data_IF_675530280709
#
_entry.id   IF_675530280709
#
_cell.length_a   1.000
_cell.length_b   1.000
_cell.length_c   1.000
_cell.angle_alpha   90.00
_cell.angle_beta   90.00
_cell.angle_gamma   90.00
#
_symmetry.space_group_name_H-M   'P 1'
#
loop_
_entity.id
_entity.type
_entity.pdbx_description
1 polymer ?
#
# COMPACT_ATOMS: atom_id res chain seq x y z
N UNK A 1 -39.05 -31.08 -55.48
CA UNK A 1 -38.82 -29.90 -54.49
C UNK A 1 -36.86 -30.23 -53.40
N UNK A 2 -36.52 -29.55 -53.72
CA UNK A 2 -35.00 -29.79 -53.37
C UNK A 2 -34.82 -29.80 -51.36
N UNK A 3 -34.55 -30.97 -51.03
CA UNK A 3 -34.71 -31.29 -49.89
C UNK A 3 -33.11 -31.08 -49.09
N UNK A 4 -33.05 -29.96 -48.07
CA UNK A 4 -31.75 -29.86 -47.42
C UNK A 4 -31.74 -30.41 -46.19
N UNK A 5 -30.36 -31.26 -45.82
CA UNK A 5 -30.33 -31.84 -44.12
C UNK A 5 -29.57 -30.42 -43.42
N UNK A 6 -30.25 -29.79 -42.66
CA UNK A 6 -30.07 -29.09 -41.82
C UNK A 6 -29.92 -29.43 -40.40
N UNK A 7 -28.59 -28.94 -39.20
CA UNK A 7 -28.52 -29.37 -38.38
C UNK A 7 -28.58 -27.97 -37.42
N UNK A 8 -29.18 -28.18 -36.43
CA UNK A 8 -29.21 -26.52 -35.44
C UNK A 8 -28.41 -27.31 -34.41
N UNK A 9 -27.69 -26.37 -33.79
CA UNK A 9 -26.51 -26.89 -32.97
C UNK A 9 -26.97 -25.90 -31.72
N UNK A 10 -28.14 -26.20 -30.82
CA UNK A 10 -28.15 -25.59 -29.67
C UNK A 10 -26.77 -25.34 -28.75
N UNK A 11 -27.37 -23.58 -27.61
CA UNK A 11 -26.25 -23.66 -26.77
C UNK A 11 -26.75 -25.34 -25.73
N UNK A 12 -25.52 -25.67 -25.10
CA UNK A 12 -25.85 -26.80 -23.71
C UNK A 12 -26.83 -26.04 -22.58
N UNK A 13 -27.75 -26.95 -22.06
CA UNK A 13 -28.13 -28.18 -22.03
C UNK A 13 -28.42 -28.58 -23.37
N UNK A 14 -28.71 -28.14 -24.33
CA UNK A 14 -29.63 -28.73 -24.90
C UNK A 14 -29.23 -29.53 -26.39
N UNK A 15 -30.03 -30.59 -26.78
CA UNK A 15 -29.30 -31.60 -27.84
C UNK A 15 -29.58 -30.83 -29.08
N UNK A 16 -28.50 -31.30 -30.09
CA UNK A 16 -28.70 -30.95 -31.60
C UNK A 16 -29.77 -31.27 -31.94
N UNK A 17 -30.50 -31.15 -33.35
CA UNK A 17 -31.72 -31.34 -33.70
C UNK A 17 -31.05 -31.13 -35.77
N UNK A 18 -31.39 -32.39 -35.89
CA UNK A 18 -31.57 -32.58 -37.58
C UNK A 18 -32.86 -32.68 -38.36
N UNK A 19 -32.86 -31.85 -39.42
CA UNK A 19 -34.21 -32.07 -39.84
C UNK A 19 -33.81 -31.56 -41.62
N UNK A 20 -34.84 -31.97 -42.55
CA UNK A 20 -34.64 -31.86 -44.01
C UNK A 20 -35.95 -31.59 -44.00
N UNK A 21 -35.71 -30.04 -44.50
CA UNK A 21 -35.75 -28.67 -45.09
C UNK A 21 -35.74 -28.52 -46.57
N UNK A 22 -37.20 -27.51 -47.15
CA UNK A 22 -37.00 -27.44 -48.65
C UNK A 22 -36.00 -26.42 -48.38
N UNK A 23 -35.53 -26.12 -49.85
CA UNK A 23 -34.25 -24.79 -49.64
C UNK A 23 -35.09 -23.54 -49.55
N UNK A 24 -36.21 -23.39 -50.13
CA UNK A 24 -37.29 -22.04 -50.20
C UNK A 24 -37.42 -21.74 -48.66
N UNK A 25 -37.31 -22.46 -47.64
CA UNK A 25 -37.88 -22.36 -45.78
C UNK A 25 -37.10 -21.25 -45.97
N UNK A 26 -37.38 -20.15 -45.11
CA UNK A 26 -36.36 -19.40 -44.44
C UNK A 26 -36.18 -19.30 -42.68
N UNK A 27 -35.12 -18.66 -42.70
CA UNK A 27 -34.16 -18.97 -41.24
C UNK A 27 -35.15 -18.67 -40.67
N UNK A 28 -35.99 -17.64 -40.19
CA UNK A 28 -37.37 -17.51 -39.54
C UNK A 28 -38.69 -17.99 -39.22
N UNK A 29 -38.17 -19.25 -40.45
CA UNK A 29 -39.34 -20.71 -40.26
C UNK A 29 -38.88 -21.91 -38.87
N UNK A 30 -37.49 -21.72 -38.90
CA UNK A 30 -36.57 -22.73 -38.52
C UNK A 30 -37.49 -23.16 -37.04
N UNK A 31 -37.37 -24.14 -36.84
CA UNK A 31 -37.91 -24.83 -35.40
C UNK A 31 -36.83 -24.65 -34.19
N UNK A 32 -36.89 -23.28 -33.65
CA UNK A 32 -36.28 -23.28 -32.59
C UNK A 32 -36.99 -23.02 -31.38
N UNK A 33 -36.82 -23.49 -30.33
CA UNK A 33 -37.54 -23.08 -29.11
C UNK A 33 -37.64 -21.79 -28.65
N UNK A 34 -39.06 -20.98 -28.52
CA UNK A 34 -39.51 -19.66 -28.62
C UNK A 34 -38.36 -19.01 -27.49
N UNK A 35 -38.01 -19.33 -26.28
CA UNK A 35 -37.40 -19.30 -25.18
C UNK A 35 -36.16 -18.70 -25.99
N UNK A 36 -35.57 -19.06 -26.98
CA UNK A 36 -34.31 -18.77 -27.58
C UNK A 36 -34.82 -18.40 -29.02
N UNK A 37 -35.77 -17.57 -29.39
CA UNK A 37 -36.19 -17.20 -30.85
C UNK A 37 -35.75 -15.83 -30.88
N UNK A 38 -36.33 -15.00 -29.63
CA UNK A 38 -36.59 -13.91 -29.26
C UNK A 38 -35.18 -13.19 -28.88
N UNK A 39 -33.85 -14.46 -28.07
CA UNK A 39 -33.21 -13.45 -27.62
C UNK A 39 -31.87 -14.33 -27.96
N UNK A 40 -31.98 -14.79 -29.64
CA UNK A 40 -30.57 -15.71 -30.25
C UNK A 40 -30.42 -15.00 -31.76
N UNK A 41 -29.62 -15.10 -32.50
CA UNK A 41 -29.25 -15.21 -33.33
C UNK A 41 -28.63 -16.51 -34.35
N UNK A 42 -29.07 -16.91 -35.28
CA UNK A 42 -28.47 -18.02 -36.13
C UNK A 42 -27.37 -17.59 -36.83
N UNK A 43 -25.81 -19.13 -36.71
CA UNK A 43 -24.93 -18.31 -37.89
C UNK A 43 -24.71 -19.74 -38.41
N UNK A 44 -24.12 -19.71 -39.30
CA UNK A 44 -23.25 -20.98 -39.78
C UNK A 44 -21.64 -20.98 -39.16
N UNK A 45 -20.77 -21.88 -39.39
CA UNK A 45 -19.59 -22.15 -39.19
C UNK A 45 -18.62 -21.04 -40.11
N UNK A 46 -19.31 -20.67 -41.32
CA UNK A 46 -18.05 -19.47 -42.01
C UNK A 46 -18.74 -18.49 -42.06
N UNK A 47 -20.17 -18.07 -41.83
CA UNK A 47 -20.38 -16.97 -41.95
C UNK A 47 -21.09 -15.90 -40.63
N UNK A 48 -21.07 -15.00 -40.00
CA UNK A 48 -21.60 -13.99 -39.14
C UNK A 48 -23.21 -14.41 -38.99
N UNK A 49 -23.89 -13.42 -38.16
CA UNK A 49 -25.50 -13.71 -37.83
C UNK A 49 -26.02 -13.49 -38.97
N UNK A 50 -26.67 -14.43 -39.14
CA UNK A 50 -27.74 -14.33 -40.44
C UNK A 50 -29.05 -13.83 -40.42
N UNK A 51 -29.27 -13.04 -41.27
CA UNK A 51 -30.67 -12.29 -41.35
C UNK A 51 -31.49 -13.29 -41.50
N UNK A 52 -33.13 -13.10 -40.81
CA UNK A 52 -34.14 -13.50 -40.80
C UNK A 52 -34.98 -14.02 -41.55
N UNK A 53 -34.75 -13.58 -43.21
CA UNK A 53 -35.11 -13.22 -44.34
C UNK A 53 -34.19 -14.61 -45.37
N UNK A 54 -32.92 -14.60 -44.88
CA UNK A 54 -32.17 -15.14 -46.21
C UNK A 54 -33.11 -16.27 -46.31
N UNK A 55 -32.96 -17.16 -47.45
CA UNK A 55 -32.95 -18.57 -47.82
C UNK A 55 -32.25 -19.53 -47.88
N UNK A 56 -32.69 -20.90 -47.03
CA UNK A 56 -31.67 -21.53 -47.09
C UNK A 56 -30.81 -22.15 -48.37
N UNK A 57 -30.95 -21.79 -49.59
CA UNK A 57 -30.59 -21.70 -50.57
C UNK A 57 -29.09 -20.95 -51.16
N UNK A 58 -29.20 -19.68 -50.30
CA UNK A 58 -28.04 -18.86 -49.94
C UNK A 58 -26.99 -19.45 -49.39
N UNK A 59 -27.61 -20.44 -48.38
CA UNK A 59 -26.10 -21.19 -47.36
C UNK A 59 -25.37 -22.53 -48.06
N UNK A 60 -26.16 -22.82 -49.40
CA UNK A 60 -25.27 -23.87 -49.86
C UNK A 60 -23.91 -23.80 -50.23
N UNK A 61 -23.09 -24.45 -50.42
CA UNK A 61 -21.81 -24.14 -50.89
C UNK A 61 -21.85 -24.72 -52.60
N UNK A 62 -21.60 -23.68 -53.54
CA UNK A 62 -21.77 -24.11 -55.12
C UNK A 62 -20.80 -25.23 -55.49
N UNK A 63 -19.82 -25.79 -54.63
CA UNK A 63 -19.26 -26.80 -54.64
C UNK A 63 -19.29 -27.99 -54.78
N UNK A 64 -20.94 -28.22 -53.26
CA UNK A 64 -21.38 -29.02 -52.81
C UNK A 64 -22.57 -29.05 -52.47
N UNK A 65 -23.54 -29.33 -53.54
CA UNK A 65 -24.95 -28.62 -53.18
C UNK A 65 -25.69 -29.90 -52.04
N UNK A 66 -24.98 -30.80 -52.07
CA UNK A 66 -25.70 -32.11 -50.89
C UNK A 66 -25.00 -31.89 -49.85
N UNK A 67 -24.51 -30.82 -49.26
CA UNK A 67 -23.52 -31.11 -47.85
C UNK A 67 -24.53 -30.63 -46.78
N UNK A 68 -24.33 -30.61 -45.69
CA UNK A 68 -25.67 -30.21 -44.63
C UNK A 68 -25.51 -29.27 -44.50
N UNK A 69 -26.35 -28.71 -43.88
CA UNK A 69 -26.06 -27.34 -43.72
C UNK A 69 -26.02 -26.95 -42.11
N UNK A 70 -25.35 -26.48 -41.58
CA UNK A 70 -24.74 -26.51 -39.92
C UNK A 70 -24.72 -24.81 -39.71
N UNK A 71 -26.08 -24.81 -38.60
CA UNK A 71 -26.46 -23.54 -38.30
C UNK A 71 -26.14 -23.84 -36.67
N UNK A 72 -25.77 -22.71 -36.34
CA UNK A 72 -25.67 -22.84 -34.76
C UNK A 72 -26.29 -21.16 -34.04
N UNK A 73 -27.35 -22.16 -33.15
CA UNK A 73 -28.19 -20.85 -32.09
C UNK A 73 -27.43 -20.59 -30.96
N UNK A 74 -27.21 -18.83 -31.46
CA UNK A 74 -26.23 -18.48 -30.39
C UNK A 74 -27.15 -17.64 -29.40
N UNK A 75 -27.20 -17.41 -28.32
CA UNK A 75 -28.07 -16.66 -27.34
C UNK A 75 -27.34 -15.13 -26.84
N UNK A 76 -27.93 -13.93 -27.61
CA UNK A 76 -27.46 -12.95 -27.37
C UNK A 76 -27.85 -12.32 -26.01
N UNK A 77 -26.86 -12.20 -25.27
CA UNK A 77 -26.54 -11.75 -24.23
C UNK A 77 -26.62 -10.39 -23.86
N UNK A 78 -27.84 -9.77 -23.11
CA UNK A 78 -27.99 -8.25 -22.86
C UNK A 78 -27.13 -7.53 -22.45
N UNK A 79 -26.04 -7.91 -22.71
CA UNK A 79 -24.73 -7.09 -21.99
C UNK A 79 -23.58 -6.83 -23.03
N UNK A 80 -24.02 -5.23 -22.93
CA UNK A 80 -22.42 -4.59 -23.11
C UNK A 80 -21.18 -4.98 -23.23
N UNK A 81 -20.30 -5.21 -24.29
CA UNK A 81 -19.07 -5.72 -24.06
C UNK A 81 -17.87 -5.89 -22.45
N UNK A 82 -18.25 -6.88 -21.55
CA UNK A 82 -17.97 -6.99 -19.97
C UNK A 82 -16.72 -5.57 -19.61
N UNK A 83 -16.30 -5.41 -18.67
CA UNK A 83 -15.37 -4.52 -18.09
C UNK A 83 -14.02 -5.25 -18.39
N UNK A 84 -13.74 -6.35 -18.98
CA UNK A 84 -12.80 -6.85 -19.27
C UNK A 84 -11.98 -6.09 -20.03
N UNK A 85 -12.71 -5.54 -21.09
CA UNK A 85 -11.65 -4.55 -22.05
C UNK A 85 -11.25 -3.21 -21.50
N UNK A 86 -12.16 -2.39 -20.26
CA UNK A 86 -11.89 -1.88 -19.15
C UNK A 86 -10.82 -1.65 -18.10
N UNK A 87 -10.80 -3.18 -17.70
CA UNK A 87 -9.66 -4.14 -17.17
C UNK A 87 -8.68 -3.95 -17.87
N UNK A 88 -8.58 -4.40 -19.44
CA UNK A 88 -7.55 -4.35 -19.76
C UNK A 88 -6.73 -2.84 -19.80
N UNK A 89 -7.32 -1.90 -20.23
CA UNK A 89 -7.00 -0.78 -20.59
C UNK A 89 -6.46 0.06 -19.11
N UNK A 90 -7.43 -0.60 -17.89
CA UNK A 90 -6.96 0.06 -16.58
C UNK A 90 -5.43 -0.83 -16.12
N UNK A 91 -5.24 -2.08 -16.38
CA UNK A 91 -4.27 -2.95 -16.61
C UNK A 91 -2.83 -2.44 -16.82
N UNK A 92 -2.88 -2.25 -18.48
CA UNK A 92 -2.15 -1.52 -19.18
C UNK A 92 -1.80 -0.60 -19.07
N UNK A 93 -2.25 0.77 -18.46
CA UNK A 93 -2.09 1.80 -17.86
C UNK A 93 -1.17 1.93 -17.07
N UNK A 94 -1.62 0.41 -15.67
CA UNK A 94 -0.54 0.73 -14.70
C UNK A 94 0.96 0.10 -15.28
N UNK A 95 0.83 -0.94 -15.96
CA UNK A 95 1.98 -1.34 -16.77
C UNK A 95 3.44 -0.49 -17.07
N UNK A 96 2.06 0.32 -18.10
CA UNK A 96 2.87 1.49 -18.83
C UNK A 96 3.94 2.83 -18.03
N UNK A 97 3.12 3.00 -17.08
CA UNK A 97 3.14 4.02 -15.76
C UNK A 97 4.93 3.42 -14.76
N UNK A 98 4.51 1.89 -14.62
CA UNK A 98 5.35 1.56 -13.75
C UNK A 98 7.11 1.14 -14.80
N UNK A 99 7.47 2.20 -14.83
CA UNK A 99 8.53 2.67 -15.64
C UNK A 99 9.34 2.17 -14.69
N UNK A 100 10.50 0.79 -14.47
CA UNK A 100 11.08 0.51 -13.70
C UNK A 100 12.21 1.17 -13.04
N UNK A 101 12.09 1.70 -11.92
CA UNK A 101 12.99 2.48 -11.22
C UNK A 101 14.38 2.13 -10.81
N UNK A 102 14.68 0.64 -11.16
CA UNK A 102 15.72 -0.32 -10.94
C UNK A 102 16.81 -0.34 -11.94
N UNK A 103 17.38 0.88 -12.14
CA UNK A 103 18.40 0.77 -13.45
C UNK A 103 19.58 0.14 -12.74
N UNK A 104 20.06 0.07 -11.27
CA UNK A 104 21.16 -0.67 -10.91
C UNK A 104 21.84 -2.23 -11.49
N UNK A 105 21.08 -2.61 -12.62
CA UNK A 105 21.67 -3.60 -12.94
C UNK A 105 21.78 -3.31 -13.71
N UNK A 106 21.64 -2.33 -14.52
CA UNK A 106 22.13 -1.70 -15.70
C UNK A 106 23.91 -1.85 -16.04
N UNK A 107 24.28 -2.03 -17.35
CA UNK A 107 25.78 -1.48 -17.29
C UNK A 107 26.50 -0.57 -17.77
N UNK A 108 27.37 0.36 -17.42
CA UNK A 108 28.18 0.69 -18.43
C UNK A 108 28.68 0.00 -19.61
N UNK A 109 28.94 1.09 -20.57
CA UNK A 109 30.34 0.64 -21.95
C UNK A 109 31.54 0.23 -21.34
N UNK A 110 31.64 0.14 -20.27
CA UNK A 110 32.89 -0.28 -19.58
C UNK A 110 32.96 -2.06 -19.16
N UNK A 111 31.75 -1.92 -19.10
CA UNK A 111 30.98 -3.27 -18.24
C UNK A 111 30.63 -3.50 -17.39
N UNK A 112 30.91 -2.07 -16.52
CA UNK A 112 30.36 -2.05 -14.73
C UNK A 112 28.86 -1.99 -14.79
N UNK A 113 28.73 -2.41 -13.27
CA UNK A 113 27.16 -2.26 -13.29
C UNK A 113 26.95 -0.92 -12.64
N UNK A 114 25.67 -0.06 -12.93
CA UNK A 114 25.59 1.01 -12.41
C UNK A 114 25.54 1.18 -10.78
N UNK A 115 25.15 0.04 -10.21
CA UNK A 115 24.71 -0.20 -8.68
C UNK A 115 26.29 0.34 -7.97
N UNK A 116 27.36 -0.58 -8.50
CA UNK A 116 28.92 -0.74 -8.33
C UNK A 116 29.41 0.62 -8.26
N UNK A 117 29.05 1.45 -9.01
CA UNK A 117 29.86 2.65 -8.91
C UNK A 117 29.13 3.69 -8.35
N UNK A 118 27.57 3.39 -8.44
CA UNK A 118 26.67 4.42 -6.94
C UNK A 118 27.46 4.04 -5.68
N UNK A 119 27.96 3.04 -5.20
CA UNK A 119 28.36 2.41 -3.93
C UNK A 119 29.40 2.95 -3.76
N UNK A 120 30.73 2.67 -5.03
CA UNK A 120 31.66 3.03 -4.69
C UNK A 120 31.78 4.61 -4.49
N UNK A 121 31.14 5.85 -4.91
CA UNK A 121 30.77 7.45 -4.96
C UNK A 121 29.97 7.45 -3.73
N UNK A 122 29.13 6.44 -2.84
CA UNK A 122 28.97 6.69 -1.70
C UNK A 122 30.06 6.12 -0.78
N UNK A 123 30.88 5.19 -0.93
CA UNK A 123 31.96 4.95 -0.10
C UNK A 123 32.91 6.45 -0.10
N UNK A 124 33.02 6.67 -0.96
CA UNK A 124 34.25 7.88 -1.42
C UNK A 124 33.16 8.83 -0.95
N UNK A 125 32.34 9.24 -0.87
CA UNK A 125 31.83 10.98 -0.38
C UNK A 125 31.67 10.23 1.30
N UNK A 126 31.54 9.15 1.56
CA UNK A 126 31.60 9.00 3.21
C UNK A 126 33.30 9.22 4.08
N UNK A 127 33.80 8.61 3.21
CA UNK A 127 35.30 9.28 3.68
C UNK A 127 35.63 10.44 3.33
N UNK A 128 35.19 10.80 2.80
CA UNK A 128 35.82 12.25 2.37
C UNK A 128 34.56 13.15 3.64
N UNK A 129 33.89 13.01 4.07
CA UNK A 129 32.74 13.55 4.80
C UNK A 129 33.52 13.36 6.07
N UNK A 130 33.76 12.61 6.52
CA UNK A 130 34.28 11.66 8.22
C UNK A 130 35.16 12.60 8.74
N UNK A 131 35.83 13.74 8.18
CA UNK A 131 37.08 14.83 8.85
C UNK A 131 36.54 15.72 9.36
N UNK A 132 35.18 16.26 8.61
CA UNK A 132 33.85 17.41 8.70
C UNK A 132 32.98 16.86 9.97
N UNK A 133 32.74 15.47 9.20
CA UNK A 133 31.75 14.96 10.67
C UNK A 133 32.45 14.87 12.17
N UNK A 134 33.84 14.26 12.36
CA UNK A 134 34.17 14.00 12.98
C UNK A 134 35.17 15.43 14.06
N UNK A 135 35.34 16.63 13.02
CA UNK A 135 35.52 17.96 13.49
C UNK A 135 34.54 18.40 14.49
N UNK A 136 32.88 18.32 13.78
CA UNK A 136 31.63 18.60 14.31
C UNK A 136 31.18 18.10 15.41
N UNK A 137 31.43 16.78 15.54
CA UNK A 137 31.55 16.24 17.01
C UNK A 137 32.32 16.52 18.01
N UNK A 138 33.32 16.47 17.80
CA UNK A 138 34.53 17.11 18.59
C UNK A 138 33.91 18.54 19.08
N UNK A 139 33.80 19.30 18.35
CA UNK A 139 33.46 20.56 18.15
C UNK A 139 32.08 20.65 19.94
N UNK A 140 30.89 19.92 19.19
CA UNK A 140 29.91 19.93 19.81
C UNK A 140 30.29 18.65 21.18
N UNK A 141 31.00 17.97 21.84
CA UNK A 141 31.61 17.54 23.00
C UNK A 141 32.22 18.47 23.72
N UNK A 142 32.93 19.09 23.64
CA UNK A 142 33.70 20.32 23.41
C UNK A 142 32.43 21.33 24.07
N UNK A 143 31.67 21.63 23.25
CA UNK A 143 30.59 22.91 24.20
C UNK A 143 29.87 21.97 24.99
N UNK A 144 29.64 20.67 25.00
CA UNK A 144 28.61 19.87 25.77
C UNK A 144 29.49 19.98 27.29
N UNK A 145 31.12 20.03 27.40
CA UNK A 145 32.00 19.97 28.37
C UNK A 145 31.66 21.27 28.75
N UNK A 146 32.02 21.86 28.25
CA UNK A 146 32.26 23.53 28.52
C UNK A 146 30.60 24.06 29.40
N UNK A 147 29.86 23.69 28.48
CA UNK A 147 28.57 23.96 28.97
C UNK A 147 28.01 23.23 30.73
N UNK A 148 28.54 22.23 31.01
CA UNK A 148 28.51 21.09 31.96
C UNK A 148 29.41 21.93 32.96
N UNK A 149 30.59 22.37 32.59
CA UNK A 149 31.83 23.40 32.95
C UNK A 149 31.21 24.31 34.50
N UNK A 150 30.59 25.07 33.06
CA UNK A 150 29.97 26.29 33.59
C UNK A 150 28.84 25.78 34.66
N UNK A 151 27.96 24.57 34.28
CA UNK A 151 27.00 24.34 35.72
C UNK A 151 27.66 23.60 36.70
N UNK A 152 28.61 23.21 36.94
CA UNK A 152 29.39 22.56 37.72
C UNK A 152 30.50 23.78 38.86
N UNK A 153 30.40 24.99 38.29
CA UNK A 153 31.31 26.16 38.96
C UNK A 153 32.62 25.75 38.70
N UNK A 154 33.28 25.20 38.16
CA UNK A 154 34.38 24.90 38.45
C UNK A 154 35.09 25.61 37.35
N UNK A 155 35.82 27.48 37.83
CA UNK A 155 36.23 27.95 36.90
C UNK A 155 37.54 27.57 37.25
N UNK A 156 38.44 27.58 35.93
CA UNK A 156 40.00 26.87 36.17
C UNK A 156 40.85 28.55 36.07
N UNK A 157 39.95 29.27 36.39
CA UNK A 157 41.13 30.87 36.65
C UNK A 157 40.87 30.95 38.22
N UNK A 158 40.52 30.26 39.02
CA UNK A 158 40.55 30.71 40.85
C UNK A 158 41.30 29.42 41.63
N UNK A 159 42.53 28.83 40.66
CA UNK A 159 43.31 27.51 41.16
C UNK A 159 44.66 27.87 40.87
N UNK A 160 45.30 29.52 40.32
CA UNK A 160 46.30 29.90 40.23
C UNK A 160 46.55 30.75 41.43
N UNK A 161 46.67 30.24 42.84
CA UNK A 161 47.57 31.13 43.65
C UNK A 161 46.79 30.49 45.15
N UNK A 162 47.36 29.48 45.18
CA UNK A 162 47.58 28.88 46.96
C UNK A 162 48.64 27.42 46.61
N UNK A 163 49.93 27.83 47.28
CA UNK A 163 50.43 25.82 47.08
C UNK A 163 49.65 25.47 48.14
N UNK A 164 49.34 23.63 47.44
CA UNK A 164 49.27 23.21 48.18
C UNK A 164 49.10 21.78 46.79
N UNK A 165 50.03 20.88 46.72
CA UNK A 165 50.52 19.46 46.23
C UNK A 165 49.46 18.91 46.57
N UNK A 166 48.39 18.73 46.36
CA UNK A 166 47.45 17.22 47.14
C UNK A 166 47.65 16.78 45.81
N UNK A 167 48.32 15.20 45.91
CA UNK A 167 48.65 14.58 45.61
C UNK A 167 47.46 13.78 45.40
N UNK A 168 46.47 12.88 44.25
CA UNK A 168 45.19 12.47 43.97
C UNK A 168 45.72 10.89 45.01
N UNK A 169 46.08 11.06 46.36
CA UNK A 169 46.23 9.31 46.65
C UNK A 169 45.60 9.95 48.02
N UNK A 170 45.23 10.59 48.51
CA UNK A 170 44.35 11.05 49.54
C UNK A 170 43.13 12.01 49.23
N UNK A 171 42.03 11.23 48.65
CA UNK A 171 40.53 10.76 48.39
C UNK A 171 40.27 10.08 49.14
N UNK A 172 40.52 10.22 50.68
CA UNK A 172 40.07 9.56 51.58
C UNK A 172 38.29 9.04 51.61
N UNK A 173 38.65 7.38 50.87
CA UNK A 173 37.35 6.31 50.49
C UNK A 173 36.87 6.27 51.90
N UNK A 174 37.33 6.58 52.58
CA UNK A 174 36.32 6.03 54.26
C UNK A 174 35.33 7.63 54.55
N UNK A 175 35.44 8.80 53.69
CA UNK A 175 34.97 9.94 54.27
C UNK A 175 33.77 10.05 53.25
N UNK A 176 34.08 9.52 51.68
CA UNK A 176 32.85 9.60 51.27
C UNK A 176 32.16 8.06 50.77
N UNK A 177 32.77 7.11 51.63
CA UNK A 177 31.69 6.20 52.01
C UNK A 177 31.10 6.39 53.61
N UNK A 178 31.72 6.77 54.52
CA UNK A 178 30.94 7.77 55.74
C UNK A 178 29.50 8.40 55.65
N UNK A 179 29.67 9.19 54.26
CA UNK A 179 28.57 10.03 53.66
C UNK A 179 27.83 8.96 52.59
N UNK A 180 27.61 7.85 52.82
CA UNK A 180 26.56 7.14 52.78
C UNK A 180 25.45 8.18 51.97
N UNK A 181 25.40 9.15 51.10
CA UNK A 181 23.93 9.44 50.32
C UNK A 181 23.15 8.24 49.49
N UNK A 182 22.52 7.74 50.70
CA UNK A 182 21.85 6.81 50.42
C UNK A 182 20.82 6.97 49.50
N UNK A 183 21.49 6.65 48.23
CA UNK A 183 20.56 7.01 46.86
C UNK A 183 19.15 6.82 46.13
N UNK A 184 17.91 7.70 47.64
CA UNK A 184 16.78 7.55 47.61
C UNK A 184 15.95 7.84 46.75
N UNK A 185 16.83 8.17 45.07
CA UNK A 185 16.15 8.37 44.24
C UNK A 185 14.67 7.75 44.35
N UNK A 186 13.87 8.02 44.66
CA UNK A 186 12.13 7.54 44.53
C UNK A 186 11.76 7.78 43.44
N UNK A 187 12.03 9.52 42.85
CA UNK A 187 11.77 10.00 41.81
C UNK A 187 12.09 9.44 40.46
N UNK A 188 13.38 8.92 40.42
CA UNK A 188 14.01 8.36 39.57
C UNK A 188 13.44 6.81 39.39
N UNK A 189 12.98 6.27 40.22
CA UNK A 189 12.38 4.89 40.26
C UNK A 189 10.46 5.16 40.04
N UNK A 190 9.78 6.55 40.41
CA UNK A 190 8.68 6.49 40.27
C UNK A 190 8.76 7.25 38.71
N UNK A 191 9.70 8.04 37.89
CA UNK A 191 9.84 8.34 36.80
C UNK A 191 9.75 7.32 35.60
N UNK A 192 10.46 6.37 36.20
CA UNK A 192 11.14 4.79 35.42
C UNK A 192 9.84 4.16 35.35
N UNK A 193 9.11 4.21 36.53
CA UNK A 193 7.82 3.55 36.55
C UNK A 193 6.80 3.94 35.46
N UNK A 194 6.60 5.14 35.59
CA UNK A 194 5.59 6.24 34.45
C UNK A 194 5.94 5.54 32.98
N UNK A 195 6.82 5.91 32.66
CA UNK A 195 7.53 5.77 31.36
C UNK A 195 7.04 4.45 31.20
N UNK A 196 7.59 3.33 31.44
CA UNK A 196 7.07 2.22 31.25
C UNK A 196 5.99 1.79 30.89
N UNK A 197 5.35 2.41 32.17
CA UNK A 197 3.47 2.34 31.98
C UNK A 197 2.71 3.13 31.02
N UNK A 198 3.33 4.42 30.26
CA UNK A 198 2.95 4.94 29.73
C UNK A 198 3.40 4.43 27.79
N UNK A 199 4.42 3.85 27.69
CA UNK A 199 4.94 2.66 26.79
C UNK A 199 3.74 1.59 26.61
N UNK A 200 3.79 0.56 28.39
CA UNK A 200 2.54 -0.44 28.02
C UNK A 200 1.30 -0.33 27.95
N UNK A 201 1.04 1.23 27.66
CA UNK A 201 -0.17 1.52 27.75
C UNK A 201 -0.81 1.81 26.47
N UNK A 202 0.66 2.84 25.58
CA UNK A 202 -0.10 2.81 24.37
C UNK A 202 0.47 1.71 23.65
N UNK A 203 1.31 0.88 23.64
CA UNK A 203 1.85 -0.53 23.20
C UNK A 203 0.63 -1.58 22.79
N UNK A 204 -0.30 -1.31 24.32
CA UNK A 204 -2.09 -1.86 24.33
C UNK A 204 -3.20 -1.67 23.51
N UNK A 205 -2.99 -0.06 23.49
CA UNK A 205 -3.75 0.83 22.86
C UNK A 205 -3.83 0.28 21.20
N UNK A 206 -2.04 0.44 20.65
CA UNK A 206 -2.18 0.16 19.61
C UNK A 206 -2.67 -0.90 18.97
N UNK A 207 -2.44 -2.68 19.57
CA UNK A 207 -2.90 -3.83 19.55
C UNK A 207 -4.20 -3.96 19.51
N UNK A 208 -4.91 -2.70 20.52
CA UNK A 208 -6.53 -2.75 20.14
C UNK A 208 -6.97 -2.21 19.14
N UNK A 209 -6.38 -1.02 18.89
CA UNK A 209 -6.76 -0.46 17.46
C UNK A 209 -6.42 -1.60 16.22
N UNK A 210 -5.25 -2.15 16.32
CA UNK A 210 -4.57 -2.97 15.33
C UNK A 210 -5.68 -4.13 14.70
N UNK A 211 -6.28 -4.35 16.44
CA UNK A 211 -7.15 -5.57 16.34
C UNK A 211 -8.89 -5.32 16.10
N UNK A 212 -9.18 -3.56 16.16
CA UNK A 212 -10.21 -3.78 15.93
C UNK A 212 -10.46 -2.73 14.06
N UNK A 213 -8.75 -2.70 13.60
CA UNK A 213 -8.97 -2.64 12.01
C UNK A 213 -8.78 -4.37 11.38
N UNK A 214 -8.24 -5.12 12.34
CA UNK A 214 -8.15 -6.28 11.67
C UNK A 214 -9.76 -6.68 11.44
N UNK A 215 -10.38 -7.17 12.59
CA UNK A 215 -12.23 -7.48 12.72
C UNK A 215 -12.89 -6.52 11.83
N UNK A 216 -12.49 -5.02 11.45
CA UNK A 216 -13.35 -4.11 10.32
C UNK A 216 -12.69 -4.61 9.20
N UNK A 217 -11.75 -5.24 8.67
CA UNK A 217 -11.05 -5.49 7.52
C UNK A 217 -11.71 -7.22 7.45
N UNK A 218 -12.04 -7.76 8.12
CA UNK A 218 -12.63 -8.96 8.41
C UNK A 218 -14.37 -9.01 7.82
N UNK A 219 -15.23 -8.19 8.63
CA UNK A 219 -16.02 -7.89 8.54
C UNK A 219 -16.26 -7.05 7.25
N UNK A 220 -15.55 -6.21 6.35
CA UNK A 220 -16.00 -5.67 4.81
C UNK A 220 -15.42 -6.94 3.82
N UNK A 221 -14.74 -8.01 4.52
CA UNK A 221 -14.76 -8.65 3.06
C UNK A 221 -15.69 -9.90 2.97
N UNK A 222 -16.74 -9.92 4.46
CA UNK A 222 -17.43 -11.23 4.39
C UNK A 222 -19.14 -10.24 5.07
N UNK A 223 -19.81 -9.52 4.22
CA UNK A 223 -21.48 -9.10 4.51
C UNK A 223 -21.30 -8.31 3.63
N UNK A 224 -22.48 -8.08 2.76
CA UNK A 224 -23.58 -6.73 2.10
C UNK A 224 -24.50 -6.29 2.91
N UNK A 225 -24.53 -5.20 2.58
CA UNK A 225 -25.73 -4.31 2.71
C UNK A 225 -26.54 -3.96 4.12
N UNK A 226 -26.90 -2.80 3.90
CA UNK A 226 -27.61 -1.93 4.41
C UNK A 226 -26.96 -0.86 5.83
N UNK A 227 -27.25 0.19 5.94
CA UNK A 227 -27.96 1.15 7.28
C UNK A 227 -27.39 2.01 7.85
N UNK A 228 -27.39 3.40 7.67
CA UNK A 228 -27.09 4.63 8.01
C UNK A 228 -27.03 4.56 9.51
N UNK A 229 -25.55 5.43 9.61
CA UNK A 229 -25.67 6.46 11.22
C UNK A 229 -24.21 7.16 10.47
N UNK A 230 -24.75 8.30 10.49
CA UNK A 230 -23.67 9.45 9.49
C UNK A 230 -23.53 10.36 10.20
N UNK A 231 -24.06 10.78 11.14
CA UNK A 231 -24.33 12.30 11.87
C UNK A 231 -23.59 12.00 13.24
N UNK A 232 -22.80 11.48 13.83
CA UNK A 232 -22.20 11.47 14.82
C UNK A 232 -21.10 11.86 15.05
N UNK A 233 -20.04 11.63 13.61
CA UNK A 233 -18.90 11.38 13.60
C UNK A 233 -18.49 13.21 13.29
N UNK A 234 -19.05 13.94 12.74
CA UNK A 234 -18.08 14.94 12.44
C UNK A 234 -17.90 16.07 13.68
N UNK A 235 -18.79 15.97 15.16
CA UNK A 235 -18.39 16.58 15.90
C UNK A 235 -16.96 16.43 16.58
N UNK A 236 -16.46 15.20 16.64
CA UNK A 236 -15.49 14.82 17.73
C UNK A 236 -14.26 15.22 16.53
N UNK A 237 -14.29 14.84 15.17
CA UNK A 237 -13.22 14.97 14.38
C UNK A 237 -12.91 16.66 14.01
N UNK A 238 -13.74 17.52 14.04
CA UNK A 238 -13.33 19.15 14.75
C UNK A 238 -12.55 19.32 15.87
N UNK A 239 -13.38 18.39 17.07
CA UNK A 239 -12.11 18.53 18.19
C UNK A 239 -10.77 18.37 18.33
N UNK A 240 -10.84 17.08 17.92
CA UNK A 240 -9.27 16.48 17.94
C UNK A 240 -8.70 17.49 16.92
N UNK A 241 -8.72 18.44 15.94
CA UNK A 241 -8.27 19.00 14.86
C UNK A 241 -7.66 20.28 15.37
N UNK A 242 -8.62 20.87 16.61
CA UNK A 242 -8.49 21.95 17.53
C UNK A 242 -7.23 21.46 18.25
N UNK A 243 -7.65 20.37 18.92
CA UNK A 243 -6.11 19.85 20.22
C UNK A 243 -5.03 19.45 19.49
N UNK A 244 -4.87 19.29 18.26
CA UNK A 244 -3.79 19.05 17.24
C UNK A 244 -2.68 20.56 17.18
N UNK A 245 -3.80 21.73 16.82
CA UNK A 245 -3.14 22.20 16.53
C UNK A 245 -2.65 23.55 17.60
N UNK A 246 -3.61 23.42 18.65
CA UNK A 246 -3.21 23.69 20.07
C UNK A 246 -1.62 23.44 20.63
N UNK A 247 -1.65 22.16 20.26
CA UNK A 247 -0.02 21.58 20.46
C UNK A 247 1.28 21.91 20.06
N UNK A 248 0.89 22.47 18.73
CA UNK A 248 1.72 23.07 17.57
C UNK A 248 2.35 24.22 18.32
N UNK A 249 1.36 24.96 18.99
CA UNK A 249 1.41 26.87 19.48
C UNK A 249 2.18 26.98 20.91
N UNK A 250 2.62 25.75 21.18
CA UNK A 250 3.35 26.05 23.11
C UNK A 250 4.75 26.08 22.88
N UNK A 251 5.41 27.20 23.36
CA UNK A 251 6.66 27.30 23.37
C UNK A 251 7.32 26.41 24.37
N UNK A 252 8.35 25.57 24.03
CA UNK A 252 9.23 24.70 24.76
C UNK A 252 9.42 25.35 26.11
N UNK A 253 9.32 23.90 27.11
CA UNK A 253 9.22 24.15 28.72
C UNK A 253 10.44 25.15 29.14
N UNK A 254 10.38 26.21 29.77
CA UNK A 254 10.65 27.04 30.37
C UNK A 254 11.44 26.52 31.26
N UNK A 255 13.20 26.39 31.51
CA UNK A 255 13.49 26.12 32.91
C UNK A 255 13.50 27.21 33.49
N UNK A 256 12.75 26.74 34.93
CA UNK A 256 12.68 27.64 36.09
C UNK A 256 13.89 28.48 36.53
N UNK A 257 14.37 29.68 36.08
CA UNK A 257 15.08 30.22 36.97
C UNK A 257 14.51 30.74 38.42
N UNK A 258 15.25 30.57 39.43
CA UNK A 258 14.94 30.97 40.80
C UNK A 258 15.20 32.36 40.70
N UNK A 259 14.15 33.47 41.54
CA UNK A 259 14.72 34.76 41.36
C UNK A 259 14.96 35.50 42.31
N UNK A 260 15.75 37.06 41.38
CA UNK A 260 15.39 38.12 42.22
C UNK A 260 15.61 38.10 43.91
N UNK A 261 16.05 38.91 44.41
CA UNK A 261 15.90 40.60 44.42
C UNK A 261 16.68 41.62 44.60
N UNK A 262 16.43 42.71 44.29
CA UNK A 262 17.15 43.90 44.38
C UNK A 262 16.65 44.69 45.59
#
# INVERSE_FOLDING_TARGET
MTIQTVFLIFPSPLNSLQIQLPLTTLISSLPVPSALASTSYLRTTRSGPLSPCTPLSELIHEDAPNHPITLHVTPRLLGGKGGFGSQLRAAGGRMSSGKATNVDSCRDLSGRRLGTIKEAQRQAELLESEPALRAQAQAAEKAKLEALERKLGINAAESSEDGSKRKIEDVDLAELARKKHKFEDNKFLEESREINDNVRSAVSAALLLKKKKKKEKEAKTGGGEKGKEKVVVDEKAEQVKKAEKDRLDMPPPVTAGAATTA
#
